data_IF_291813610226
#
_entry.id   IF_291813610226
#
_cell.length_a   1.000
_cell.length_b   1.000
_cell.length_c   1.000
_cell.angle_alpha   90.00
_cell.angle_beta   90.00
_cell.angle_gamma   90.00
#
_symmetry.space_group_name_H-M   'P 1'
#
loop_
_entity.id
_entity.type
_entity.pdbx_description
1 polymer ?
#
# COMPACT_ATOMS: atom_id res chain seq x y z
N UNK A 1 48.82 29.43 -32.10
CA UNK A 1 47.74 29.47 -31.91
C UNK A 1 46.71 29.79 -30.97
N UNK A 2 45.21 30.12 -31.54
CA UNK A 2 44.28 30.84 -31.07
C UNK A 2 43.48 30.04 -30.43
N UNK A 3 43.30 30.01 -28.69
CA UNK A 3 42.52 29.16 -27.99
C UNK A 3 40.60 29.55 -28.44
N UNK A 4 40.21 28.79 -29.22
CA UNK A 4 38.78 28.56 -28.97
C UNK A 4 37.79 28.75 -27.95
N UNK A 5 37.57 29.39 -27.45
CA UNK A 5 36.40 29.34 -26.14
C UNK A 5 35.32 28.86 -26.64
N UNK A 6 34.55 27.78 -26.31
CA UNK A 6 33.27 27.93 -26.85
C UNK A 6 32.45 28.17 -25.27
N UNK A 7 31.66 28.27 -25.52
CA UNK A 7 30.18 29.20 -23.82
C UNK A 7 29.74 27.48 -23.77
N UNK A 8 29.76 26.51 -22.55
CA UNK A 8 29.09 26.11 -22.38
C UNK A 8 27.94 26.98 -21.54
N UNK A 9 26.45 26.01 -23.02
CA UNK A 9 25.48 27.09 -22.55
C UNK A 9 24.72 25.58 -21.59
N UNK A 10 24.89 26.05 -20.33
CA UNK A 10 23.40 25.04 -19.38
C UNK A 10 22.31 25.27 -19.54
N UNK A 11 21.64 24.29 -20.80
CA UNK A 11 20.13 23.99 -20.78
C UNK A 11 19.84 23.57 -19.39
N UNK A 12 19.18 24.21 -18.33
CA UNK A 12 18.23 23.58 -17.55
C UNK A 12 17.24 23.07 -18.11
N UNK A 13 16.50 21.83 -18.36
CA UNK A 13 15.31 21.29 -18.68
C UNK A 13 14.36 21.40 -17.25
N UNK A 14 13.08 22.33 -16.80
CA UNK A 14 12.34 22.09 -16.23
C UNK A 14 11.37 21.05 -16.49
N UNK A 15 11.34 19.87 -16.05
CA UNK A 15 10.49 18.61 -15.95
C UNK A 15 9.14 19.52 -15.03
N UNK A 16 8.10 19.96 -15.97
CA UNK A 16 6.82 19.94 -14.86
C UNK A 16 6.48 18.79 -14.38
N UNK A 17 5.87 18.29 -13.29
CA UNK A 17 5.20 17.30 -12.69
C UNK A 17 3.67 17.37 -13.63
N UNK A 18 2.95 16.48 -13.43
CA UNK A 18 2.01 16.42 -14.10
C UNK A 18 1.28 16.96 -12.71
N UNK A 19 0.55 17.71 -13.26
CA UNK A 19 -0.66 18.00 -11.79
C UNK A 19 -1.90 17.77 -11.93
N UNK A 20 -2.14 17.06 -10.83
CA UNK A 20 -3.22 15.97 -10.35
C UNK A 20 -4.98 17.37 -9.90
N UNK A 21 -5.38 17.37 -11.66
CA UNK A 21 -6.29 18.46 -11.20
C UNK A 21 -7.76 17.80 -10.90
N UNK A 22 -8.79 18.20 -10.51
CA UNK A 22 -10.41 17.68 -10.49
C UNK A 22 -10.53 16.98 -11.44
N UNK A 23 -10.32 16.91 -12.48
CA UNK A 23 -10.66 16.19 -13.83
C UNK A 23 -10.05 14.69 -14.21
N UNK A 24 -9.27 15.05 -13.23
CA UNK A 24 -8.12 13.83 -13.75
C UNK A 24 -8.54 12.52 -12.17
N UNK A 25 -8.52 13.91 -11.57
CA UNK A 25 -9.15 12.97 -9.78
C UNK A 25 -10.19 12.48 -10.39
N UNK A 26 -11.38 12.96 -10.74
CA UNK A 26 -12.63 12.00 -11.15
C UNK A 26 -12.47 10.83 -12.10
N UNK A 27 -11.58 11.33 -13.27
CA UNK A 27 -10.85 10.14 -13.95
C UNK A 27 -10.75 8.47 -13.27
N UNK A 28 -9.45 9.51 -12.59
CA UNK A 28 -8.64 8.33 -11.70
C UNK A 28 -9.63 7.48 -10.94
N UNK A 29 -10.22 8.23 -10.00
CA UNK A 29 -11.28 7.67 -8.62
C UNK A 29 -12.41 6.79 -9.96
N UNK A 30 -12.87 6.48 -11.03
CA UNK A 30 -13.16 5.58 -11.60
C UNK A 30 -12.91 4.44 -11.59
N UNK A 31 -11.23 4.14 -11.90
CA UNK A 31 -10.90 3.17 -11.46
C UNK A 31 -10.87 1.91 -10.35
N UNK A 32 -10.71 2.56 -9.41
CA UNK A 32 -10.93 1.74 -8.14
C UNK A 32 -12.17 1.42 -8.08
N UNK A 33 -13.28 2.12 -8.29
CA UNK A 33 -14.91 2.39 -8.17
C UNK A 33 -15.58 1.03 -8.88
N UNK A 34 -15.01 0.83 -10.15
CA UNK A 34 -15.17 -0.29 -10.86
C UNK A 34 -15.10 -1.71 -10.43
N UNK A 35 -13.78 -1.77 -9.54
CA UNK A 35 -13.16 -2.98 -9.02
C UNK A 35 -13.57 -3.43 -7.39
N UNK A 36 -14.01 -2.19 -6.73
CA UNK A 36 -14.21 -2.51 -5.58
C UNK A 36 -14.95 -3.69 -4.69
N UNK A 37 -15.78 -3.70 -5.64
CA UNK A 37 -17.26 -4.90 -5.45
C UNK A 37 -17.05 -5.56 -6.35
N UNK A 38 -16.43 -6.35 -7.25
CA UNK A 38 -16.59 -7.03 -8.59
C UNK A 38 -15.17 -8.13 -7.79
N UNK A 39 -15.93 -9.64 -7.62
CA UNK A 39 -15.73 -10.39 -7.35
C UNK A 39 -14.58 -11.47 -8.53
N UNK A 40 -15.08 -11.33 -9.33
CA UNK A 40 -13.91 -11.96 -10.45
C UNK A 40 -13.43 -11.05 -11.82
N UNK A 41 -12.48 -11.41 -12.54
CA UNK A 41 -11.29 -12.17 -12.68
C UNK A 41 -10.61 -11.86 -11.41
N UNK A 42 -10.34 -12.81 -10.01
CA UNK A 42 -9.44 -12.67 -8.93
C UNK A 42 -7.57 -13.85 -8.49
N UNK A 43 -7.19 -13.24 -8.26
CA UNK A 43 -5.40 -13.77 -8.12
C UNK A 43 -5.43 -13.97 -6.75
N UNK A 44 -5.77 -14.89 -5.94
CA UNK A 44 -5.57 -14.99 -4.58
C UNK A 44 -4.49 -15.69 -3.90
N UNK A 45 -3.43 -16.23 -4.83
CA UNK A 45 -2.32 -16.32 -4.38
C UNK A 45 -2.04 -16.60 -3.00
N UNK A 46 -2.99 -17.84 -2.88
CA UNK A 46 -3.23 -18.75 -1.75
C UNK A 46 -2.19 -19.54 -1.57
N UNK A 47 -1.80 -19.89 -0.07
CA UNK A 47 -1.17 -21.39 0.19
C UNK A 47 -2.21 -22.38 1.21
N UNK A 48 -2.47 -23.51 0.40
CA UNK A 48 -3.55 -24.49 0.59
C UNK A 48 -2.74 -25.25 1.40
N UNK A 49 -3.20 -25.26 3.09
CA UNK A 49 -2.62 -26.60 3.86
C UNK A 49 -3.54 -28.14 3.81
N UNK A 50 -5.19 -27.67 3.03
CA UNK A 50 -5.60 -28.82 2.43
C UNK A 50 -6.80 -28.44 1.69
N UNK A 51 -8.07 -29.53 1.13
CA UNK A 51 -9.12 -28.86 0.49
C UNK A 51 -9.82 -27.92 0.80
N UNK A 52 -10.01 -27.98 2.82
CA UNK A 52 -11.09 -27.28 2.93
C UNK A 52 -10.68 -25.84 3.25
N UNK A 53 -9.39 -25.11 2.57
CA UNK A 53 -9.05 -24.07 2.67
C UNK A 53 -9.74 -23.48 1.54
N UNK A 54 -9.97 -23.92 0.24
CA UNK A 54 -10.63 -23.57 -1.10
C UNK A 54 -12.18 -23.06 -0.56
N UNK A 55 -12.02 -21.86 -1.06
CA UNK A 55 -13.03 -20.85 -1.27
C UNK A 55 -13.29 -19.51 -1.88
N UNK A 56 -14.48 -18.79 -2.14
CA UNK A 56 -14.31 -17.20 -2.57
C UNK A 56 -13.69 -16.58 -2.58
N UNK A 57 -12.92 -15.59 -3.31
CA UNK A 57 -12.34 -14.53 -2.87
C UNK A 57 -12.88 -13.44 -2.00
N UNK A 58 -14.51 -13.31 -1.86
CA UNK A 58 -15.42 -12.45 -1.34
C UNK A 58 -15.56 -13.11 0.15
N UNK A 59 -15.03 -14.55 0.10
CA UNK A 59 -15.33 -15.28 1.69
C UNK A 59 -14.09 -15.40 2.21
N UNK A 60 -13.04 -15.65 1.55
CA UNK A 60 -11.06 -15.59 1.74
C UNK A 60 -11.07 -13.89 2.54
N UNK A 61 -11.38 -13.00 1.20
CA UNK A 61 -10.93 -11.57 1.81
C UNK A 61 -12.22 -10.37 1.57
N UNK A 62 -12.62 -10.80 2.18
CA UNK A 62 -13.91 -9.85 1.89
C UNK A 62 -14.01 -8.12 2.81
N UNK A 63 -12.35 -7.85 3.07
CA UNK A 63 -12.31 -6.58 2.84
C UNK A 63 -11.52 -6.20 1.56
N UNK A 64 -10.86 -7.16 0.50
CA UNK A 64 -10.09 -6.59 -0.48
C UNK A 64 -10.36 -7.57 -1.14
N UNK A 65 -11.55 -7.98 -2.02
CA UNK A 65 -11.75 -9.31 -2.91
C UNK A 65 -11.77 -8.71 -4.00
N UNK A 66 -12.26 -7.24 -4.42
CA UNK A 66 -13.26 -6.35 -5.52
C UNK A 66 -11.51 -6.17 -6.81
N UNK A 67 -10.64 -5.96 -6.57
CA UNK A 67 -9.68 -6.00 -7.99
C UNK A 67 -9.01 -7.34 -8.12
N UNK A 68 -8.43 -7.43 -9.35
CA UNK A 68 -7.79 -8.34 -9.66
C UNK A 68 -7.11 -9.24 -8.41
N UNK A 69 -6.10 -8.57 -7.47
CA UNK A 69 -5.73 -9.29 -6.24
C UNK A 69 -5.53 -8.68 -5.34
N UNK A 70 -5.35 -8.94 -3.85
CA UNK A 70 -5.36 -8.47 -2.51
C UNK A 70 -5.05 -7.06 -2.85
N UNK A 71 -3.18 -6.84 -2.86
CA UNK A 71 -2.81 -6.20 -2.85
C UNK A 71 -3.66 -4.62 -3.91
N UNK A 72 -3.94 -5.25 -5.19
CA UNK A 72 -4.45 -4.27 -5.93
C UNK A 72 -5.57 -3.50 -5.49
N UNK A 73 -6.39 -4.22 -4.57
CA UNK A 73 -7.82 -3.53 -4.38
C UNK A 73 -7.69 -2.79 -2.81
N UNK A 74 -6.34 -3.25 -1.76
CA UNK A 74 -6.06 -2.48 -1.24
C UNK A 74 -5.70 -0.43 -1.44
N UNK A 75 -4.88 -0.71 -2.49
CA UNK A 75 -4.13 0.38 -3.31
C UNK A 75 -5.23 1.38 -3.94
N UNK A 76 -6.08 0.15 -4.30
CA UNK A 76 -7.75 1.09 -4.71
C UNK A 76 -7.97 1.88 -3.45
N UNK A 77 -8.35 0.90 -2.80
CA UNK A 77 -9.13 1.72 -1.87
C UNK A 77 -8.30 3.44 -0.79
N UNK A 78 -6.75 2.61 -0.97
CA UNK A 78 -6.11 3.96 -0.73
C UNK A 78 -6.24 5.04 -1.30
N UNK A 79 -6.29 5.09 -3.10
CA UNK A 79 -6.19 5.82 -4.24
C UNK A 79 -7.33 6.67 -3.89
N UNK A 80 -8.23 6.09 -3.27
CA UNK A 80 -10.12 6.46 -3.55
C UNK A 80 -9.91 7.37 -1.94
N UNK A 81 -9.58 7.07 -0.79
CA UNK A 81 -9.18 8.33 0.43
C UNK A 81 -8.59 9.15 -0.08
N UNK A 82 -6.84 9.21 -0.78
CA UNK A 82 -6.68 9.91 -1.22
C UNK A 82 -6.74 10.93 -2.06
N UNK A 83 -8.00 10.89 -2.81
CA UNK A 83 -8.72 11.39 -3.09
C UNK A 83 -9.94 12.35 -3.06
N UNK A 84 -10.33 11.57 -2.41
CA UNK A 84 -11.20 12.11 -0.99
C UNK A 84 -11.08 12.75 -0.50
N UNK A 85 -9.64 12.95 0.09
CA UNK A 85 -8.89 13.85 1.29
C UNK A 85 -8.55 15.23 0.41
N UNK A 86 -7.87 15.03 -0.76
CA UNK A 86 -7.64 16.04 -1.71
C UNK A 86 -8.49 16.82 -1.96
N UNK A 87 -9.65 15.92 -2.70
CA UNK A 87 -10.38 16.91 -3.61
C UNK A 87 -12.31 16.50 -3.15
N UNK A 88 -12.33 17.96 -2.50
CA UNK A 88 -13.38 17.78 -2.26
C UNK A 88 -14.62 18.04 -2.43
N UNK A 89 -14.68 17.94 -3.87
CA UNK A 89 -16.02 18.02 -4.95
C UNK A 89 -15.68 16.93 -5.58
N UNK A 90 -15.02 15.91 -5.54
CA UNK A 90 -14.54 14.52 -6.30
C UNK A 90 -15.99 14.01 -6.38
N UNK A 91 -16.78 13.62 -7.59
CA UNK A 91 -17.27 12.88 -8.30
C UNK A 91 -17.86 11.53 -7.47
N UNK A 92 -18.93 11.44 -7.39
CA UNK A 92 -19.31 10.18 -6.81
C UNK A 92 -18.96 10.12 -5.29
N UNK A 93 -18.91 10.92 -4.42
CA UNK A 93 -17.96 10.78 -3.15
C UNK A 93 -19.18 10.19 -2.16
N UNK A 94 -19.93 10.25 -2.38
CA UNK A 94 -21.09 9.50 -1.31
C UNK A 94 -21.01 8.07 -1.69
N UNK A 95 -20.91 7.71 -3.00
CA UNK A 95 -21.25 6.31 -3.41
C UNK A 95 -19.39 5.82 -2.63
N UNK A 96 -18.50 5.94 -3.11
CA UNK A 96 -16.68 5.80 -2.89
C UNK A 96 -17.16 5.60 -1.24
N UNK A 97 -17.41 6.55 -0.35
CA UNK A 97 -17.65 6.28 1.27
C UNK A 97 -18.00 5.45 1.12
N UNK A 98 -19.78 5.12 0.58
CA UNK A 98 -20.93 3.78 0.84
C UNK A 98 -19.38 2.79 0.81
N UNK A 99 -19.11 2.34 -0.01
CA UNK A 99 -18.19 1.00 -0.45
C UNK A 99 -17.03 1.16 0.44
N UNK A 100 -16.23 2.35 0.69
CA UNK A 100 -15.20 2.10 1.67
C UNK A 100 -16.15 1.27 2.64
N UNK A 101 -16.96 1.85 3.30
CA UNK A 101 -17.28 1.54 4.65
C UNK A 101 -18.29 -0.33 4.75
N UNK A 102 -18.26 -0.32 3.47
CA UNK A 102 -18.64 -1.94 3.11
C UNK A 102 -17.35 -2.78 3.76
N UNK A 103 -16.60 -1.95 2.41
CA UNK A 103 -15.27 -3.17 2.45
C UNK A 103 -14.71 -3.30 3.84
N UNK A 104 -14.59 -1.75 4.24
CA UNK A 104 -13.22 -1.54 5.77
C UNK A 104 -14.13 -1.70 6.72
N UNK A 105 -15.36 -2.43 7.00
CA UNK A 105 -16.50 -2.18 8.05
C UNK A 105 -15.71 -3.34 9.31
N UNK A 106 -15.34 -3.51 10.45
CA UNK A 106 -15.01 -4.13 11.56
C UNK A 106 -14.96 -5.44 11.46
N UNK A 107 -16.09 -5.98 10.92
CA UNK A 107 -16.44 -7.74 10.82
C UNK A 107 -15.44 -8.17 9.69
N UNK A 108 -15.63 -7.52 8.22
CA UNK A 108 -14.02 -7.79 7.20
C UNK A 108 -12.82 -7.79 7.39
N UNK A 109 -12.91 -6.40 8.11
CA UNK A 109 -11.34 -6.63 8.61
C UNK A 109 -10.80 -7.60 9.42
N UNK A 110 -11.56 -8.14 10.32
CA UNK A 110 -11.60 -8.96 11.19
C UNK A 110 -11.46 -10.79 10.72
N UNK A 111 -12.27 -10.57 9.55
CA UNK A 111 -11.93 -11.75 8.92
C UNK A 111 -10.64 -11.77 8.18
N UNK A 112 -9.88 -10.60 7.55
CA UNK A 112 -8.72 -10.51 7.48
C UNK A 112 -7.29 -11.03 8.20
N UNK A 113 -7.80 -10.30 9.27
CA UNK A 113 -7.06 -10.37 10.57
C UNK A 113 -6.74 -11.95 11.10
N UNK A 114 -7.91 -13.07 10.60
CA UNK A 114 -8.05 -14.11 10.96
C UNK A 114 -7.32 -14.85 9.90
N UNK A 115 -7.84 -14.41 8.76
CA UNK A 115 -6.86 -14.85 7.65
C UNK A 115 -4.74 -15.12 7.87
N UNK A 116 -4.67 -13.55 7.87
CA UNK A 116 -3.21 -13.57 8.18
C UNK A 116 -2.86 -14.09 9.34
N UNK A 117 -3.81 -14.27 10.32
CA UNK A 117 -3.18 -15.06 11.50
C UNK A 117 -3.16 -16.75 11.59
N UNK A 118 -3.70 -17.40 10.64
CA UNK A 118 -2.86 -18.84 9.97
C UNK A 118 -1.72 -18.60 9.70
N UNK A 119 -1.12 -20.02 10.38
CA UNK A 119 0.55 -20.16 10.77
C UNK A 119 1.42 -20.21 9.56
N UNK A 120 0.77 -20.67 8.64
CA UNK A 120 0.89 -20.89 7.06
C UNK A 120 1.34 -19.53 6.46
N UNK A 121 0.23 -18.77 6.76
CA UNK A 121 0.53 -16.96 5.84
C UNK A 121 0.91 -16.05 6.28
N UNK A 122 1.88 -16.51 7.21
CA UNK A 122 3.09 -15.47 7.42
C UNK A 122 3.90 -15.06 6.48
N UNK A 123 3.75 -15.10 5.29
CA UNK A 123 4.30 -14.76 4.10
C UNK A 123 3.08 -13.74 2.86
N UNK A 124 2.17 -14.17 3.69
CA UNK A 124 0.97 -13.44 2.52
C UNK A 124 1.38 -12.00 2.01
N UNK A 125 1.12 -11.56 0.90
CA UNK A 125 1.62 -10.14 0.60
C UNK A 125 2.29 -9.36 0.91
N UNK A 126 3.96 -10.32 1.38
CA UNK A 126 5.06 -9.94 1.74
C UNK A 126 5.69 -9.35 0.93
N UNK A 127 6.45 -8.27 0.69
CA UNK A 127 6.27 -7.09 1.54
C UNK A 127 5.51 -6.22 0.82
N UNK A 128 4.80 -6.10 -0.47
CA UNK A 128 4.01 -5.28 -1.60
C UNK A 128 2.91 -5.01 -0.97
N UNK A 129 1.71 -5.94 -0.36
CA UNK A 129 0.50 -5.28 -0.03
C UNK A 129 0.89 -5.14 1.25
N UNK A 130 1.77 -5.26 2.13
CA UNK A 130 1.61 -4.97 3.85
C UNK A 130 2.50 -3.55 3.14
N UNK A 131 2.85 -2.84 2.20
CA UNK A 131 3.02 -1.21 2.40
C UNK A 131 1.84 -0.53 1.89
N UNK A 132 0.92 -1.38 1.06
CA UNK A 132 -0.26 -0.49 0.69
C UNK A 132 -1.13 -0.41 1.97
N UNK A 133 -1.31 -1.91 2.58
CA UNK A 133 -2.06 -1.37 3.62
C UNK A 133 -1.43 -0.20 4.95
N UNK A 134 -0.54 -0.23 4.84
CA UNK A 134 0.48 1.03 5.98
C UNK A 134 0.10 2.22 5.35
N UNK A 135 0.36 1.87 3.96
CA UNK A 135 -0.10 3.52 3.09
C UNK A 135 -1.71 3.98 3.30
N UNK A 136 -2.31 2.95 3.16
CA UNK A 136 -3.82 3.41 3.41
C UNK A 136 -4.37 3.57 4.59
N UNK A 137 -3.53 2.87 5.54
CA UNK A 137 -3.73 2.88 7.18
C UNK A 137 -3.61 4.88 7.65
N UNK A 138 -2.52 5.21 6.86
CA UNK A 138 -1.26 6.49 6.95
C UNK A 138 -2.72 7.64 6.57
N UNK A 139 -3.05 7.12 5.33
CA UNK A 139 -4.15 8.33 4.54
C UNK A 139 -5.30 8.01 5.37
N UNK A 140 -5.68 7.21 6.36
CA UNK A 140 -7.13 7.38 6.67
C UNK A 140 -7.09 8.05 8.14
N UNK A 141 -5.83 8.15 8.54
CA UNK A 141 -5.45 8.40 10.17
C UNK A 141 -5.04 10.27 9.89
N UNK A 142 -4.46 10.33 8.80
CA UNK A 142 -4.06 11.92 8.42
C UNK A 142 -5.57 12.87 7.92
N UNK A 143 -6.53 11.94 7.22
CA UNK A 143 -7.73 12.72 6.74
C UNK A 143 -8.36 13.16 7.93
N UNK A 144 -8.75 14.52 7.80
CA UNK A 144 -9.69 14.90 8.76
C UNK A 144 -11.34 14.37 8.64
N UNK A 145 -11.77 13.88 7.29
CA UNK A 145 -12.95 13.31 6.99
C UNK A 145 -13.77 12.21 8.11
N UNK A 146 -15.10 12.56 8.84
CA UNK A 146 -15.65 11.85 9.63
C UNK A 146 -15.65 10.47 9.54
N UNK A 147 -15.93 10.01 8.27
CA UNK A 147 -15.84 8.45 7.72
C UNK A 147 -13.92 7.33 8.04
N UNK A 148 -13.14 8.58 7.64
CA UNK A 148 -11.94 8.09 7.73
C UNK A 148 -11.57 8.04 9.37
N UNK A 149 -12.11 8.75 10.15
CA UNK A 149 -11.77 8.29 11.72
C UNK A 149 -12.01 6.36 12.25
N UNK A 150 -13.47 6.70 11.44
CA UNK A 150 -14.05 5.16 11.68
C UNK A 150 -13.23 4.26 10.95
N UNK A 151 -12.92 4.18 9.82
CA UNK A 151 -12.21 3.62 8.83
C UNK A 151 -10.46 2.80 9.64
N UNK A 152 -10.04 3.88 9.87
CA UNK A 152 -8.61 3.62 10.46
C UNK A 152 -8.90 2.91 11.73
N UNK A 153 -9.74 3.23 12.45
CA UNK A 153 -9.91 2.44 13.68
C UNK A 153 -10.66 1.35 13.24
N UNK A 154 -11.21 1.17 12.38
CA UNK A 154 -11.50 -0.57 12.12
C UNK A 154 -10.30 -1.19 11.13
N UNK A 155 -9.77 -0.88 10.85
CA UNK A 155 -8.91 -1.08 9.72
C UNK A 155 -7.11 -1.73 10.93
N UNK A 156 -7.41 -0.41 11.78
CA UNK A 156 -6.24 -0.48 13.10
C UNK A 156 -5.35 -1.94 13.30
N UNK A 157 -6.30 -3.10 13.78
CA UNK A 157 -5.60 -4.55 13.85
C UNK A 157 -4.73 -5.33 12.98
N UNK A 158 -5.14 -4.94 12.00
CA UNK A 158 -4.60 -5.47 10.69
C UNK A 158 -3.17 -4.67 10.32
N UNK A 159 -3.13 -3.39 10.31
CA UNK A 159 -2.12 -2.56 10.23
C UNK A 159 -1.18 -3.48 11.28
N UNK A 160 -1.49 -2.73 12.71
CA UNK A 160 -0.87 -3.54 14.05
C UNK A 160 -0.43 -5.17 13.65
N UNK A 161 -0.89 -5.83 12.97
CA UNK A 161 -0.52 -7.32 12.87
C UNK A 161 0.56 -7.22 12.07
N UNK A 162 0.35 -6.30 10.61
CA UNK A 162 1.41 -6.56 9.58
C UNK A 162 2.52 -5.76 10.35
N UNK A 163 2.56 -4.78 10.97
CA UNK A 163 3.70 -4.23 11.87
C UNK A 163 4.62 -5.30 12.52
N UNK A 164 4.24 -5.86 13.18
CA UNK A 164 4.41 -7.11 13.86
C UNK A 164 4.97 -8.20 12.85
N UNK A 165 4.52 -8.43 11.76
CA UNK A 165 5.36 -9.31 10.72
C UNK A 165 6.37 -8.85 10.15
N UNK A 166 6.69 -6.90 9.87
CA UNK A 166 7.97 -6.79 9.69
C UNK A 166 8.87 -6.51 10.71
N UNK A 167 8.56 -6.36 11.54
CA UNK A 167 9.46 -6.48 12.91
C UNK A 167 9.83 -8.64 13.18
N UNK A 168 9.26 -9.52 12.71
CA UNK A 168 9.47 -10.59 12.74
C UNK A 168 10.28 -10.98 11.61
N UNK A 169 10.15 -10.49 10.41
CA UNK A 169 10.33 -10.58 9.23
C UNK A 169 11.79 -10.18 8.71
N UNK A 170 12.02 -8.88 8.73
CA UNK A 170 13.15 -8.29 8.16
C UNK A 170 14.53 -8.62 9.32
N UNK A 171 14.83 -8.68 10.29
CA UNK A 171 15.88 -9.81 10.50
C UNK A 171 16.48 -11.19 9.94
N UNK A 172 15.04 -11.60 9.31
CA UNK A 172 15.49 -13.10 8.95
C UNK A 172 15.29 -12.72 6.89
N UNK A 173 15.33 -11.55 6.65
CA UNK A 173 15.72 -11.75 5.25
C UNK A 173 17.44 -11.04 5.57
N UNK A 174 18.03 -12.48 5.03
CA UNK A 174 19.81 -12.49 4.47
C UNK A 174 19.89 -11.40 3.03
N UNK A 175 19.25 -11.51 2.29
CA UNK A 175 19.60 -10.53 0.63
C UNK A 175 18.09 -9.90 0.44
N UNK A 176 18.44 -8.48 0.05
CA UNK A 176 17.33 -7.65 -0.18
C UNK A 176 16.94 -8.09 -2.05
N UNK A 177 15.79 -8.18 -2.40
CA UNK A 177 15.23 -8.33 -3.99
C UNK A 177 15.26 -6.56 -4.14
N UNK A 178 15.80 -6.15 -5.58
CA UNK A 178 16.20 -5.07 -5.84
C UNK A 178 15.46 -4.98 -7.65
N UNK A 179 14.96 -6.10 -7.69
CA UNK A 179 14.27 -5.87 -8.68
C UNK A 179 12.86 -4.92 -9.06
N UNK A 180 12.72 -4.05 -10.14
CA UNK A 180 11.44 -2.84 -10.49
C UNK A 180 10.59 -3.68 -10.11
N UNK A 181 9.42 -4.61 -10.00
CA UNK A 181 8.35 -5.64 -9.65
C UNK A 181 8.11 -5.84 -8.14
N UNK A 182 6.98 -5.92 -7.89
CA UNK A 182 6.57 -5.82 -6.77
C UNK A 182 7.05 -6.76 -5.59
N UNK A 183 8.28 -7.20 -5.21
CA UNK A 183 8.70 -7.92 -4.66
C UNK A 183 9.65 -7.34 -4.02
N UNK A 184 10.38 -5.97 -5.11
CA UNK A 184 11.41 -5.00 -4.52
C UNK A 184 11.42 -4.69 -2.91
N UNK A 185 12.31 -4.80 -2.23
CA UNK A 185 12.62 -5.16 -0.63
C UNK A 185 12.78 -3.37 -0.50
N UNK A 186 13.68 -2.38 -0.96
CA UNK A 186 13.26 -1.12 -0.68
C UNK A 186 11.86 -0.47 -0.60
N UNK A 187 11.54 -0.52 -2.14
CA UNK A 187 9.83 -0.62 -2.12
C UNK A 187 8.82 -0.97 -0.78
N UNK A 188 9.00 -2.14 -0.51
CA UNK A 188 8.33 -2.83 0.68
C UNK A 188 8.81 -1.96 2.09
N UNK A 189 10.24 -0.95 2.19
CA UNK A 189 10.45 -0.30 3.34
C UNK A 189 9.87 0.95 3.31
N UNK A 190 9.38 1.38 2.40
CA UNK A 190 9.43 3.30 1.76
C UNK A 190 7.73 3.86 2.63
N UNK A 191 6.95 3.04 2.40
CA UNK A 191 5.40 3.83 2.57
C UNK A 191 5.70 3.26 4.36
N UNK A 192 6.45 1.84 4.64
CA UNK A 192 6.75 1.04 6.11
C UNK A 192 6.83 2.28 7.02
N UNK A 193 8.05 2.95 6.44
CA UNK A 193 8.94 4.25 7.15
C UNK A 193 7.98 5.51 7.69
N UNK A 194 7.63 5.63 6.45
CA UNK A 194 6.27 6.80 6.65
C UNK A 194 5.42 6.28 7.88
N UNK A 195 4.52 5.61 7.75
CA UNK A 195 3.68 5.09 8.77
C UNK A 195 4.80 4.93 10.05
N UNK A 196 5.37 4.70 10.40
CA UNK A 196 6.35 3.99 11.75
C UNK A 196 6.92 5.55 12.15
N UNK A 197 6.99 6.38 11.58
CA UNK A 197 7.23 7.75 11.88
C UNK A 197 6.29 8.47 11.83
N UNK A 198 5.00 8.52 11.22
CA UNK A 198 3.42 8.83 11.72
C UNK A 198 3.08 8.34 13.45
N UNK A 199 3.09 7.39 13.24
CA UNK A 199 2.43 6.98 14.40
C UNK A 199 3.54 6.15 15.46
N UNK A 200 4.32 7.02 15.34
CA UNK A 200 5.74 7.28 16.71
C UNK A 200 5.98 5.89 16.96
N UNK A 201 5.97 4.71 15.96
CA UNK A 201 6.04 3.48 16.67
C UNK A 201 7.78 2.82 17.09
N UNK A 202 7.93 3.40 17.91
CA UNK A 202 9.80 3.40 18.12
C UNK A 202 10.59 2.00 17.84
N UNK A 203 9.65 0.86 18.32
CA UNK A 203 10.26 -0.54 17.63
C UNK A 203 10.00 -0.79 16.02
N UNK A 204 9.38 -0.93 15.48
CA UNK A 204 9.13 -0.07 13.96
C UNK A 204 9.98 0.35 13.63
N UNK A 205 10.30 1.55 13.34
CA UNK A 205 11.31 2.20 13.32
C UNK A 205 12.49 2.03 13.69
N UNK A 206 12.99 1.41 14.64
CA UNK A 206 14.42 0.83 14.72
C UNK A 206 14.63 -0.51 14.01
N UNK A 207 13.09 -1.73 13.63
CA UNK A 207 13.72 -2.36 12.73
C UNK A 207 14.06 -2.08 11.59
N UNK A 208 13.10 -1.41 10.85
CA UNK A 208 13.25 -0.55 9.61
C UNK A 208 14.36 0.18 9.42
N UNK A 209 14.71 0.76 10.20
CA UNK A 209 15.87 1.76 9.76
C UNK A 209 17.23 1.04 9.65
N UNK A 210 17.27 0.00 10.50
CA UNK A 210 18.61 -1.15 10.73
C UNK A 210 18.56 -1.94 9.91
N UNK A 211 17.62 -2.66 9.41
CA UNK A 211 17.74 -3.57 8.07
C UNK A 211 17.73 -2.52 6.88
N UNK A 212 17.15 -1.56 6.94
CA UNK A 212 17.48 -0.68 5.29
C UNK A 212 18.48 -0.82 5.48
N UNK A 213 19.27 0.10 6.37
CA UNK A 213 21.08 0.47 6.27
C UNK A 213 21.64 -0.91 6.13
N UNK A 214 21.15 -2.09 7.17
CA UNK A 214 21.91 -3.23 6.58
C UNK A 214 22.15 -4.04 5.30
N UNK A 215 20.65 -3.92 4.44
CA UNK A 215 20.57 -4.38 3.29
C UNK A 215 21.03 -3.12 2.34
N UNK A 216 20.83 -2.00 2.26
CA UNK A 216 21.32 -0.95 1.41
C UNK A 216 22.07 -0.09 1.35
N UNK A 217 22.97 0.31 2.58
CA UNK A 217 23.75 1.32 2.86
C UNK A 217 24.87 1.51 1.73
N UNK A 218 25.30 0.01 1.45
CA UNK A 218 26.03 -0.28 0.19
C UNK A 218 26.41 -0.11 -0.89
N UNK A 219 25.54 0.30 -1.26
CA UNK A 219 24.70 0.29 -2.67
C UNK A 219 25.00 1.34 -3.55
N UNK A 220 25.82 1.18 -4.46
CA UNK A 220 26.01 2.13 -5.46
C UNK A 220 26.00 1.69 -7.25
N UNK A 221 25.73 2.52 -7.76
CA UNK A 221 25.59 2.17 -9.28
C UNK A 221 24.42 1.47 -9.68
N UNK A 222 22.98 1.44 -8.51
CA UNK A 222 21.96 0.96 -8.72
C UNK A 222 21.14 0.82 -10.56
N UNK A 223 21.05 -0.24 -11.37
CA UNK A 223 20.36 -0.05 -12.43
C UNK A 223 18.49 1.22 -12.47
N UNK A 224 18.54 2.31 -13.21
CA UNK A 224 17.46 2.97 -12.99
C UNK A 224 16.57 2.17 -14.19
#
# INVERSE_FOLDING_TARGET
>A
MKFLKYPFLLFSSFVFSQDLTLEKANHLATLPVKCLQQEYPNKLSQLLIDSTEIQSPKVLHPAFYGCFDWHSSVHGHWSLVYLLHHFPNLDKKAEIIHKLKINLSKENIQAEVNYLSKAHEKSFERTYGWVWLLKLQLELETSNEPFAKELAQNLKPLSDLVIERYIEFLPKLLYPIRVGTHSNTAFGLTFAWDYAVYSQNIQFQKSIKENAVRLFQGDENCPF
#
